data_IF_333090628754
#
_entry.id   IF_333090628754
#
_cell.length_a   1.000
_cell.length_b   1.000
_cell.length_c   1.000
_cell.angle_alpha   90.00
_cell.angle_beta   90.00
_cell.angle_gamma   90.00
#
_symmetry.space_group_name_H-M   'P 1'
#
loop_
_entity.id
_entity.type
_entity.pdbx_description
1 polymer ?
#
# COMPACT_ATOMS: atom_id res chain seq x y z
N UNK A 1 -25.78 -25.11 11.75
CA UNK A 1 -25.64 -24.15 10.54
C UNK A 1 -23.94 -24.25 10.24
N UNK A 2 -23.46 -24.51 9.40
CA UNK A 2 -21.70 -24.05 9.29
C UNK A 2 -21.92 -22.51 8.73
N UNK A 3 -22.69 -21.70 9.32
CA UNK A 3 -22.38 -20.21 8.68
C UNK A 3 -21.07 -19.61 8.36
N UNK A 4 -20.26 -20.13 8.34
CA UNK A 4 -19.02 -19.51 8.24
C UNK A 4 -18.72 -20.19 6.68
N UNK A 5 -18.92 -21.60 6.50
CA UNK A 5 -18.99 -22.20 5.00
C UNK A 5 -20.02 -22.04 4.40
N UNK A 6 -21.26 -21.80 4.66
CA UNK A 6 -22.42 -21.46 4.17
C UNK A 6 -22.12 -19.62 3.25
N UNK A 7 -21.59 -18.64 4.19
CA UNK A 7 -21.76 -17.02 3.70
C UNK A 7 -20.30 -17.50 2.98
N UNK A 8 -19.53 -18.63 3.10
CA UNK A 8 -18.21 -18.75 1.81
C UNK A 8 -18.95 -19.11 1.03
N UNK A 9 -19.44 -20.27 0.55
CA UNK A 9 -19.82 -20.41 -0.73
C UNK A 9 -21.16 -19.11 -1.50
N UNK A 10 -21.69 -18.49 -0.30
CA UNK A 10 -22.94 -17.42 -0.90
C UNK A 10 -21.43 -16.60 -1.90
N UNK A 11 -20.59 -16.42 -0.85
CA UNK A 11 -19.55 -14.95 -1.53
C UNK A 11 -18.36 -16.14 -3.14
N UNK A 12 -19.04 -16.74 -3.03
CA UNK A 12 -18.03 -17.58 -4.37
C UNK A 12 -18.81 -17.28 -5.37
N UNK A 13 -20.09 -17.49 -4.70
CA UNK A 13 -20.90 -17.19 -5.84
C UNK A 13 -21.73 -16.37 -6.28
N UNK A 14 -20.71 -14.53 -5.87
CA UNK A 14 -21.62 -13.44 -5.82
C UNK A 14 -22.56 -13.43 -4.99
N UNK A 15 -23.07 -14.15 -4.60
CA UNK A 15 -24.57 -13.84 -3.56
C UNK A 15 -24.34 -13.29 -2.42
N UNK A 16 -23.62 -11.89 -2.60
CA UNK A 16 -22.81 -10.44 -1.49
C UNK A 16 -23.74 -10.26 -0.73
N UNK A 17 -25.29 -10.24 -0.88
CA UNK A 17 -26.03 -9.75 0.66
C UNK A 17 -26.10 -11.22 1.19
N UNK A 18 -26.50 -12.46 0.98
CA UNK A 18 -26.54 -13.74 1.83
C UNK A 18 -25.04 -13.80 2.62
N UNK A 19 -24.06 -14.41 1.29
CA UNK A 19 -22.94 -13.52 2.60
C UNK A 19 -22.58 -13.10 3.45
N UNK A 20 -22.81 -11.27 3.56
CA UNK A 20 -23.15 -10.58 4.52
C UNK A 20 -23.64 -10.57 5.60
N UNK A 21 -24.74 -11.80 5.44
CA UNK A 21 -26.14 -12.02 6.37
C UNK A 21 -25.40 -13.26 7.43
N UNK A 22 -24.86 -13.95 6.34
CA UNK A 22 -24.29 -15.18 7.59
C UNK A 22 -22.85 -15.23 7.72
N UNK A 23 -22.07 -14.30 7.43
CA UNK A 23 -20.97 -13.69 8.38
C UNK A 23 -21.61 -13.02 9.71
N UNK A 24 -22.33 -12.06 9.41
CA UNK A 24 -23.29 -11.29 10.45
C UNK A 24 -23.39 -12.00 11.39
N UNK A 25 -24.23 -12.64 10.52
CA UNK A 25 -25.03 -14.13 12.30
C UNK A 25 -24.09 -14.55 13.04
N UNK A 26 -22.78 -14.98 12.46
CA UNK A 26 -21.74 -15.90 12.98
C UNK A 26 -21.14 -14.68 14.00
N UNK A 27 -21.26 -13.14 13.47
CA UNK A 27 -20.10 -12.29 14.29
C UNK A 27 -21.03 -11.82 15.56
N UNK A 28 -22.66 -12.08 15.67
CA UNK A 28 -23.54 -11.72 16.86
C UNK A 28 -23.05 -13.44 17.82
N UNK A 29 -22.28 -13.98 17.74
CA UNK A 29 -21.25 -14.73 18.62
C UNK A 29 -20.59 -15.18 18.96
N UNK A 30 -19.82 -14.43 18.14
CA UNK A 30 -18.13 -14.18 18.40
C UNK A 30 -17.67 -13.01 17.17
N UNK A 31 -17.85 -11.72 17.62
CA UNK A 31 -17.50 -10.50 17.38
C UNK A 31 -16.26 -10.14 16.94
N UNK A 32 -15.33 -11.15 17.50
CA UNK A 32 -13.86 -10.78 17.41
C UNK A 32 -13.20 -11.66 16.95
N UNK A 33 -13.71 -12.52 15.86
CA UNK A 33 -13.30 -13.32 14.65
C UNK A 33 -12.65 -12.64 13.74
N UNK A 34 -11.62 -12.55 13.41
CA UNK A 34 -10.68 -11.70 12.64
C UNK A 34 -10.76 -12.20 11.06
N UNK A 35 -10.94 -13.62 11.26
CA UNK A 35 -11.37 -14.51 9.93
C UNK A 35 -13.04 -14.06 9.29
N UNK A 36 -13.65 -14.26 10.06
CA UNK A 36 -14.76 -13.86 9.44
C UNK A 36 -15.02 -12.33 9.57
N UNK A 37 -14.47 -10.94 10.33
CA UNK A 37 -14.41 -9.61 9.71
C UNK A 37 -14.03 -9.82 8.74
N UNK A 38 -12.72 -10.54 8.71
CA UNK A 38 -12.14 -10.49 7.08
C UNK A 38 -12.77 -10.77 5.89
N UNK A 39 -13.73 -11.73 5.90
CA UNK A 39 -14.43 -12.38 5.14
C UNK A 39 -15.91 -11.63 4.76
N UNK A 40 -16.33 -11.04 5.65
CA UNK A 40 -17.42 -9.57 5.47
C UNK A 40 -17.12 -8.70 5.23
N UNK A 41 -15.78 -8.24 5.80
CA UNK A 41 -15.48 -6.89 4.89
C UNK A 41 -14.83 -7.14 3.32
N UNK A 42 -15.05 -8.29 2.75
CA UNK A 42 -14.77 -8.99 1.62
C UNK A 42 -16.04 -9.07 0.57
N UNK A 43 -16.87 -9.71 1.49
CA UNK A 43 -18.33 -9.43 0.64
C UNK A 43 -19.22 -8.14 0.70
N UNK A 44 -18.84 -7.40 1.73
CA UNK A 44 -18.92 -5.60 1.69
C UNK A 44 -18.71 -5.02 0.55
N UNK A 45 -17.12 -5.20 0.58
CA UNK A 45 -16.47 -4.38 -0.65
C UNK A 45 -17.33 -4.88 -1.68
N UNK A 46 -17.26 -6.52 -2.23
CA UNK A 46 -18.22 -6.90 -3.53
C UNK A 46 -19.06 -6.35 -3.67
N UNK A 47 -20.20 -6.05 -2.49
CA UNK A 47 -20.92 -5.67 -2.54
C UNK A 47 -21.36 -3.50 -2.50
N UNK A 48 -19.73 -3.01 -2.60
CA UNK A 48 -19.82 -1.84 -2.81
C UNK A 48 -19.96 -1.50 -1.80
N UNK A 49 -20.05 -1.84 -0.52
CA UNK A 49 -20.14 -1.43 1.11
C UNK A 49 -18.89 -0.96 1.39
N UNK A 50 -18.52 0.07 0.65
CA UNK A 50 -16.59 0.36 1.08
C UNK A 50 -16.44 0.37 2.46
N UNK A 51 -17.45 1.62 3.24
CA UNK A 51 -17.02 2.06 4.52
C UNK A 51 -17.03 0.76 5.57
N UNK A 52 -18.30 0.31 5.51
CA UNK A 52 -18.33 -0.74 6.57
C UNK A 52 -17.33 -1.83 6.42
N UNK A 53 -16.48 -2.47 4.69
CA UNK A 53 -15.85 -2.99 4.59
C UNK A 53 -14.71 -2.90 5.11
N UNK A 54 -14.15 -1.37 5.46
CA UNK A 54 -12.83 -0.69 6.04
C UNK A 54 -13.00 -1.38 7.38
N UNK A 55 -14.10 -0.78 8.04
CA UNK A 55 -14.67 -1.12 9.78
C UNK A 55 -14.36 -2.22 10.09
N UNK A 56 -14.86 -3.58 9.15
CA UNK A 56 -14.45 -5.07 9.65
C UNK A 56 -12.72 -5.50 9.68
N UNK A 57 -12.18 -4.52 8.57
CA UNK A 57 -11.20 -5.11 8.04
C UNK A 57 -10.19 -4.41 9.07
N UNK A 58 -10.18 -3.28 9.43
CA UNK A 58 -9.58 -1.94 10.65
C UNK A 58 -9.67 -2.83 11.83
N UNK A 59 -11.40 -4.05 12.39
CA UNK A 59 -11.31 -4.85 13.32
C UNK A 59 -10.55 -6.19 13.37
N UNK A 60 -10.34 -6.42 12.52
CA UNK A 60 -9.42 -7.67 12.10
C UNK A 60 -7.82 -6.89 11.97
N UNK A 61 -7.21 -6.43 11.84
CA UNK A 61 -6.18 -5.58 11.91
C UNK A 61 -6.04 -5.37 13.68
N UNK A 62 -7.00 -4.61 14.26
CA UNK A 62 -7.12 -4.27 15.81
C UNK A 62 -6.48 -6.02 16.43
N UNK A 63 -7.30 -6.69 15.89
CA UNK A 63 -7.06 -8.27 16.56
C UNK A 63 -5.91 -9.09 16.27
N UNK A 64 -5.56 -8.63 14.60
CA UNK A 64 -4.70 -10.06 14.27
C UNK A 64 -3.42 -8.63 13.40
N UNK A 65 -2.74 -7.73 13.90
CA UNK A 65 -1.99 -6.84 13.77
C UNK A 65 -1.23 -6.82 12.31
N UNK A 66 -0.28 -7.85 12.29
CA UNK A 66 0.68 -8.76 11.64
C UNK A 66 0.08 -9.64 10.25
N UNK A 67 -1.57 -9.20 10.05
CA UNK A 67 -2.04 -10.01 9.02
C UNK A 67 -1.65 -9.23 7.58
N UNK A 68 -1.05 -9.62 6.52
CA UNK A 68 -0.50 -9.17 5.51
C UNK A 68 -2.23 -9.31 4.71
N UNK A 69 -2.69 -10.49 4.63
CA UNK A 69 -3.77 -10.32 3.92
C UNK A 69 -5.59 -9.22 3.97
N UNK A 70 -5.00 -9.06 4.94
CA UNK A 70 -6.17 -7.97 5.75
C UNK A 70 -5.51 -6.21 5.63
N UNK A 71 -4.24 -6.14 4.99
CA UNK A 71 -3.49 -5.30 4.29
C UNK A 71 -3.96 -4.85 3.07
N UNK A 72 -3.77 -6.45 2.75
CA UNK A 72 -4.36 -5.84 1.07
C UNK A 72 -5.47 -5.95 0.78
N UNK A 73 -6.27 -6.16 0.97
CA UNK A 73 -7.79 -6.27 1.26
C UNK A 73 -8.42 -4.58 2.04
N UNK A 74 -7.86 -3.98 2.52
CA UNK A 74 -7.78 -2.77 2.61
C UNK A 74 -7.46 -1.82 1.85
N UNK A 75 -5.97 -1.86 1.40
CA UNK A 75 -5.61 -1.18 0.15
C UNK A 75 -6.59 -1.64 -1.31
N UNK A 76 -7.38 -2.23 -1.45
CA UNK A 76 -8.09 -3.03 -2.55
C UNK A 76 -9.29 -2.20 -2.01
N UNK A 77 -10.10 -2.22 -1.03
CA UNK A 77 -11.17 -0.81 -0.71
C UNK A 77 -11.12 0.24 -1.05
N UNK A 78 -10.02 0.48 -0.52
CA UNK A 78 -9.23 2.07 -0.49
C UNK A 78 -9.28 2.76 -1.48
N UNK A 79 -8.60 1.62 -2.55
CA UNK A 79 -8.31 1.44 -3.97
C UNK A 79 -9.69 2.29 -4.83
N UNK A 80 -10.99 1.33 -4.55
CA UNK A 80 -11.97 1.14 -4.82
C UNK A 80 -12.83 2.98 -4.87
N UNK A 81 -12.53 3.21 -3.62
CA UNK A 81 -12.65 4.41 -2.57
C UNK A 81 -12.18 5.73 -3.17
N UNK A 82 -10.70 5.56 -4.17
CA UNK A 82 -9.97 6.49 -4.68
C UNK A 82 -8.76 7.34 -3.83
N UNK A 83 -8.80 6.22 -3.02
CA UNK A 83 -7.94 6.45 -1.35
C UNK A 83 -6.66 5.85 -1.98
N UNK A 84 -5.55 6.48 -3.00
CA UNK A 84 -4.68 5.52 -3.41
C UNK A 84 -3.55 5.73 -3.02
N UNK A 85 -3.39 6.49 -1.76
CA UNK A 85 -2.86 6.67 -1.08
C UNK A 85 -2.52 5.84 0.09
N UNK A 86 -3.48 5.60 1.08
CA UNK A 86 -3.82 4.83 2.13
C UNK A 86 -3.69 3.47 1.54
N UNK A 87 -4.49 3.11 0.41
CA UNK A 87 -3.98 2.01 -0.61
C UNK A 87 -2.38 1.36 -0.80
N UNK A 88 -1.81 2.43 -1.02
CA UNK A 88 -0.50 2.45 -1.45
C UNK A 88 0.27 1.84 0.34
N UNK A 89 0.14 3.17 0.56
CA UNK A 89 1.11 2.61 2.72
C UNK A 89 0.40 1.41 2.81
N UNK A 90 -0.73 0.62 2.53
CA UNK A 90 -1.55 -0.69 3.02
C UNK A 90 -0.52 -1.68 2.13
N UNK A 91 -0.14 -1.70 0.71
CA UNK A 91 -0.10 -2.50 -0.10
C UNK A 91 2.13 -2.81 0.03
N UNK A 92 1.94 -1.47 1.04
CA UNK A 92 3.56 -1.93 1.30
C UNK A 92 3.53 -2.04 2.80
N UNK A 93 3.02 -2.03 3.71
CA UNK A 93 2.80 -2.83 4.69
C UNK A 93 2.52 -4.26 4.55
N UNK A 94 1.43 -4.97 3.60
CA UNK A 94 1.29 -6.30 2.81
C UNK A 94 2.85 -7.16 2.75
N UNK A 95 3.30 -6.02 1.52
CA UNK A 95 4.77 -6.58 1.04
C UNK A 95 5.74 -6.83 2.39
N UNK A 96 6.23 -5.61 3.14
CA UNK A 96 6.99 -5.91 4.48
C UNK A 96 6.70 -6.79 5.07
N UNK A 97 5.36 -7.11 5.54
CA UNK A 97 5.03 -8.75 6.09
C UNK A 97 5.36 -9.63 5.53
N UNK A 98 4.97 -9.78 4.37
CA UNK A 98 5.24 -11.20 3.20
C UNK A 98 5.98 -10.94 2.18
N UNK A 99 7.98 -10.71 2.51
CA UNK A 99 8.39 -10.20 1.50
C UNK A 99 8.96 -10.94 0.59
N UNK A 100 8.57 -12.75 0.55
CA UNK A 100 8.98 -13.67 -0.49
C UNK A 100 7.71 -14.28 -0.96
N UNK A 101 6.61 -13.19 -1.24
CA UNK A 101 5.09 -13.61 -1.44
C UNK A 101 5.10 -12.66 -2.72
N UNK A 102 5.28 -13.25 -4.28
CA UNK A 102 5.35 -12.92 -5.73
C UNK A 102 3.86 -11.36 -5.29
N UNK A 103 3.08 -12.39 -4.96
CA UNK A 103 1.71 -11.30 -4.74
C UNK A 103 1.31 -10.15 -4.44
N UNK A 104 2.11 -9.74 -3.29
CA UNK A 104 2.68 -8.47 -2.52
C UNK A 104 3.04 -7.77 -3.39
N UNK A 105 4.24 -7.76 -4.39
CA UNK A 105 4.60 -7.14 -5.32
C UNK A 105 3.56 -6.99 -6.91
N UNK A 106 3.03 -7.97 -7.56
CA UNK A 106 2.10 -7.44 -8.12
C UNK A 106 0.73 -6.79 -8.21
N UNK A 107 0.21 -6.93 -6.75
CA UNK A 107 -0.73 -5.94 -5.98
C UNK A 107 -0.34 -4.72 -5.88
N UNK A 108 0.59 -4.43 -5.20
CA UNK A 108 1.51 -2.66 -4.63
C UNK A 108 1.67 -2.29 -6.33
N UNK A 109 2.40 -3.26 -7.26
CA UNK A 109 2.55 -2.60 -8.63
C UNK A 109 1.37 -1.83 -9.37
N UNK A 110 0.82 -2.51 -9.30
CA UNK A 110 -0.93 -2.95 -10.03
C UNK A 110 -1.33 -0.60 -9.02
N UNK A 111 -1.23 -0.74 -8.07
CA UNK A 111 -1.41 0.29 -7.42
C UNK A 111 -0.77 1.74 -7.08
N UNK A 112 0.86 1.46 -7.44
CA UNK A 112 1.80 2.05 -8.04
C UNK A 112 1.50 2.83 -9.50
N UNK A 113 1.71 1.88 -10.42
CA UNK A 113 0.85 2.06 -11.99
C UNK A 113 -0.09 3.32 -11.68
N UNK A 114 -1.60 2.97 -10.95
CA UNK A 114 -2.81 3.75 -10.76
C UNK A 114 -2.27 5.35 -10.01
N UNK A 115 -0.80 5.23 -9.24
CA UNK A 115 -0.60 6.28 -8.70
C UNK A 115 0.27 7.26 -9.54
N UNK A 116 0.64 6.77 -10.68
CA UNK A 116 1.30 7.49 -11.77
C UNK A 116 2.86 6.80 -11.57
N UNK A 117 3.32 6.40 -10.79
CA UNK A 117 4.34 5.53 -10.54
C UNK A 117 5.02 4.35 -11.27
N UNK A 118 4.62 4.58 -12.32
CA UNK A 118 4.90 3.31 -13.67
C UNK A 118 6.30 2.75 -13.61
N UNK A 119 7.57 3.72 -13.48
CA UNK A 119 8.32 3.04 -13.29
C UNK A 119 8.81 1.89 -11.71
N UNK A 120 8.16 2.24 -10.70
CA UNK A 120 7.99 1.33 -9.46
C UNK A 120 7.33 0.74 -9.40
N UNK A 121 6.67 0.17 -10.30
CA UNK A 121 5.57 -0.47 -10.89
C UNK A 121 6.18 -1.58 -11.74
N UNK A 122 7.01 -1.14 -12.55
CA UNK A 122 7.83 -2.66 -13.32
C UNK A 122 8.65 -2.58 -12.74
N UNK A 123 9.01 -2.11 -11.19
CA UNK A 123 10.21 -2.84 -10.62
C UNK A 123 9.25 -4.30 -9.89
N UNK A 124 8.54 -3.61 -9.24
CA UNK A 124 7.50 -4.63 -8.57
C UNK A 124 7.12 -6.03 -9.48
N UNK A 125 6.49 -6.04 -10.44
CA UNK A 125 6.09 -6.61 -11.27
C UNK A 125 7.53 -7.57 -11.94
N UNK A 126 8.43 -7.12 -12.00
CA UNK A 126 10.01 -7.59 -12.41
C UNK A 126 10.56 -8.45 -11.06
N UNK A 127 10.35 -8.02 -9.50
CA UNK A 127 10.01 -8.76 -8.26
C UNK A 127 9.71 -9.82 -8.22
N UNK A 128 8.20 -9.69 -8.70
CA UNK A 128 6.78 -10.87 -8.98
C UNK A 128 7.48 -11.68 -10.10
N UNK A 129 7.72 -11.38 -10.75
CA UNK A 129 8.29 -12.74 -11.49
C UNK A 129 9.56 -13.10 -11.96
N UNK A 130 10.61 -12.65 -11.10
CA UNK A 130 11.70 -13.37 -10.24
C UNK A 130 11.59 -14.20 -9.19
N UNK A 131 10.21 -14.16 -8.11
CA UNK A 131 9.58 -14.87 -7.21
C UNK A 131 8.68 -16.01 -7.77
N UNK A 132 8.16 -15.56 -8.59
CA UNK A 132 7.38 -16.87 -9.25
C UNK A 132 7.26 -16.50 -10.83
N UNK A 133 8.07 -17.35 -11.50
CA UNK A 133 8.59 -16.99 -13.17
C UNK A 133 7.60 -18.01 -13.73
N UNK A 134 6.28 -18.28 -13.24
CA UNK A 134 5.48 -18.85 -13.91
C UNK A 134 4.05 -18.16 -14.17
N UNK A 135 4.11 -16.82 -13.61
CA UNK A 135 3.39 -15.67 -13.31
C UNK A 135 2.97 -14.99 -14.80
N UNK A 136 1.73 -15.56 -15.67
CA UNK A 136 1.47 -15.11 -16.96
C UNK A 136 0.61 -13.72 -16.86
N UNK A 137 -0.13 -13.53 -15.61
CA UNK A 137 -0.66 -12.52 -15.56
C UNK A 137 0.76 -11.17 -15.22
N UNK A 138 1.32 -11.39 -14.55
CA UNK A 138 3.01 -10.58 -13.81
C UNK A 138 3.43 -10.32 -15.44
N UNK A 139 3.58 -10.95 -16.38
CA UNK A 139 4.52 -11.04 -17.86
C UNK A 139 3.26 -9.84 -18.20
N UNK A 140 2.27 -10.16 -18.25
CA UNK A 140 0.70 -9.43 -19.29
C UNK A 140 1.07 -8.08 -18.73
N UNK A 141 0.75 -7.83 -17.62
CA UNK A 141 1.05 -6.30 -16.57
C UNK A 141 2.25 -5.71 -17.02
N UNK A 142 3.49 -6.58 -17.10
CA UNK A 142 4.60 -5.84 -17.16
C UNK A 142 4.93 -5.66 -18.53
N UNK A 143 4.59 -6.27 -19.73
CA UNK A 143 4.05 -5.57 -21.08
C UNK A 143 2.95 -4.52 -21.23
N UNK A 144 1.85 -4.36 -20.57
CA UNK A 144 1.35 -3.20 -20.56
C UNK A 144 1.80 -2.21 -20.43
N UNK A 145 3.25 -2.10 -19.29
CA UNK A 145 3.67 -1.00 -18.46
C UNK A 145 4.47 -0.79 -19.41
N UNK A 146 5.21 -1.85 -20.12
CA UNK A 146 6.63 -1.25 -21.31
C UNK A 146 6.12 -0.53 -22.36
N UNK A 147 4.81 -1.00 -22.75
CA UNK A 147 4.31 -0.93 -23.93
C UNK A 147 3.45 1.01 -23.71
N UNK A 148 3.00 1.17 -22.52
CA UNK A 148 2.37 2.82 -21.79
C UNK A 148 3.70 3.53 -21.78
N UNK A 149 5.10 2.63 -21.68
CA UNK A 149 6.53 3.60 -21.63
C UNK A 149 6.86 4.31 -23.66
N UNK A 150 6.29 3.38 -23.92
CA UNK A 150 6.56 3.22 -25.53
C UNK A 150 7.63 2.33 -25.71
N UNK A 151 8.42 1.28 -25.05
CA UNK A 151 8.84 -0.33 -25.42
C UNK A 151 8.73 -1.10 -25.81
N UNK A 152 8.21 -1.07 -26.88
CA UNK A 152 7.06 -1.52 -27.72
C UNK A 152 8.62 -3.54 -27.62
N UNK A 153 9.24 -3.29 -27.75
CA UNK A 153 9.96 -4.66 -28.28
C UNK A 153 9.96 -5.19 -26.71
N UNK A 154 9.88 -4.45 -25.82
CA UNK A 154 10.22 -5.00 -24.32
C UNK A 154 8.65 -5.80 -24.24
N UNK A 155 7.32 -5.26 -24.56
CA UNK A 155 6.20 -5.16 -24.25
C UNK A 155 5.99 -6.66 -24.85
N UNK A 156 6.14 -6.54 -26.16
CA UNK A 156 5.87 -7.49 -26.83
C UNK A 156 6.40 -9.37 -26.76
N UNK A 157 7.72 -9.41 -25.59
CA UNK A 157 8.65 -9.92 -25.94
C UNK A 157 8.38 -10.46 -24.09
N UNK A 158 7.70 -9.67 -23.27
CA UNK A 158 6.28 -9.94 -22.14
C UNK A 158 5.14 -10.83 -22.29
N UNK A 159 4.39 -10.03 -23.25
CA UNK A 159 3.07 -10.30 -24.19
C UNK A 159 3.37 -11.89 -24.65
N UNK A 160 4.49 -12.15 -25.60
CA UNK A 160 5.22 -13.80 -25.66
C UNK A 160 5.24 -14.47 -24.46
N UNK A 161 5.25 -14.00 -23.67
CA UNK A 161 5.55 -15.01 -22.57
C UNK A 161 4.02 -15.15 -21.60
N UNK A 162 3.65 -14.37 -21.84
CA UNK A 162 2.06 -14.68 -20.98
C UNK A 162 1.55 -15.37 -21.97
N UNK A 163 1.05 -15.07 -22.82
CA UNK A 163 1.01 -16.20 -23.91
C UNK A 163 1.46 -17.51 -23.98
N UNK A 164 2.58 -17.98 -23.52
CA UNK A 164 3.17 -19.70 -23.89
C UNK A 164 3.49 -19.83 -22.34
N UNK A 165 2.80 -18.72 -21.50
CA UNK A 165 2.70 -19.46 -20.23
C UNK A 165 1.05 -19.63 -19.72
N UNK A 166 0.01 -19.37 -20.20
CA UNK A 166 -1.29 -19.40 -20.69
C UNK A 166 -1.71 -20.59 -20.98
N UNK A 167 -1.05 -20.75 -21.89
CA UNK A 167 -1.42 -22.50 -22.60
C UNK A 167 -0.87 -22.90 -21.85
N UNK A 168 -0.34 -23.48 -20.98
CA UNK A 168 0.41 -24.63 -19.83
C UNK A 168 -0.58 -23.68 -18.57
N UNK A 169 -1.75 -24.82 -18.30
CA UNK A 169 -3.06 -24.76 -18.07
C UNK A 169 -2.69 -24.76 -16.19
N UNK A 170 -1.19 -24.88 -16.04
CA UNK A 170 -1.06 -25.15 -14.58
C UNK A 170 -1.15 -23.66 -13.34
N UNK A 171 -1.40 -22.45 -13.87
CA UNK A 171 -1.61 -21.32 -12.95
C UNK A 171 -2.68 -21.70 -12.24
N UNK A 172 -2.35 -22.01 -11.17
CA UNK A 172 -3.62 -21.60 -9.53
C UNK A 172 -4.12 -20.22 -9.66
N UNK A 173 -3.66 -19.31 -10.15
CA UNK A 173 -3.87 -17.65 -9.81
C UNK A 173 -4.93 -16.86 -10.67
N UNK A 174 -5.23 -17.79 -12.03
CA UNK A 174 -6.22 -17.27 -13.02
C UNK A 174 -7.49 -16.41 -12.27
N UNK A 175 -7.46 -16.71 -11.07
CA UNK A 175 -9.01 -16.60 -10.62
C UNK A 175 -9.29 -15.50 -9.89
N UNK A 176 -7.82 -15.46 -8.77
CA UNK A 176 -7.77 -14.29 -7.81
C UNK A 176 -7.96 -12.72 -7.54
N UNK A 177 -7.73 -12.34 -9.05
CA UNK A 177 -7.41 -10.84 -9.42
C UNK A 177 -8.49 -10.76 -11.00
N UNK A 178 -9.68 -11.45 -10.99
CA UNK A 178 -10.80 -10.85 -11.66
C UNK A 178 -10.99 -9.74 -11.05
N UNK A 179 -10.00 -8.68 -11.06
CA UNK A 179 -10.43 -7.25 -11.14
C UNK A 179 -11.32 -7.23 -12.55
N UNK A 180 -12.77 -6.68 -11.93
CA UNK A 180 -13.87 -6.89 -13.32
C UNK A 180 -13.28 -6.16 -13.93
N UNK A 181 -13.10 -6.11 -15.65
CA UNK A 181 -12.61 -5.50 -16.74
C UNK A 181 -13.19 -3.83 -16.65
N UNK A 182 -14.30 -3.55 -15.84
CA UNK A 182 -15.17 -2.49 -16.02
C UNK A 182 -14.87 -1.14 -15.17
N UNK A 183 -13.68 -1.40 -14.84
CA UNK A 183 -12.81 -0.32 -13.68
C UNK A 183 -11.98 -0.01 -14.07
N UNK A 184 -11.83 0.58 -15.90
CA UNK A 184 -10.74 1.38 -16.23
C UNK A 184 -10.84 2.46 -15.56
N UNK A 185 -10.37 3.01 -14.34
CA UNK A 185 -10.63 4.32 -13.23
C UNK A 185 -10.13 4.91 -14.09
N UNK A 186 -10.49 5.93 -14.23
CA UNK A 186 -10.28 7.54 -15.20
C UNK A 186 -9.02 7.93 -14.31
N UNK A 187 -7.67 7.55 -14.64
CA UNK A 187 -6.41 7.80 -14.27
C UNK A 187 -6.21 9.47 -13.97
N UNK A 188 -6.88 9.89 -14.60
CA UNK A 188 -6.72 11.57 -14.70
C UNK A 188 -7.01 12.44 -13.31
N UNK A 189 -8.30 11.63 -12.55
CA UNK A 189 -8.91 12.01 -11.49
C UNK A 189 -7.80 11.51 -10.54
N UNK A 190 -7.48 10.14 -10.16
CA UNK A 190 -7.07 9.35 -9.02
C UNK A 190 -5.02 10.60 -9.43
N UNK A 191 -4.96 10.91 -10.64
CA UNK A 191 -3.30 11.47 -10.67
C UNK A 191 -3.38 12.86 -9.77
N UNK A 192 -4.62 13.46 -10.26
CA UNK A 192 -4.77 14.70 -9.58
C UNK A 192 -4.98 14.99 -8.20
N UNK A 193 -5.72 13.84 -7.50
CA UNK A 193 -5.76 13.77 -6.03
C UNK A 193 -4.61 13.53 -5.40
N UNK A 194 -3.66 12.52 -6.37
CA UNK A 194 -2.55 12.10 -5.37
C UNK A 194 -1.50 13.57 -5.57
N UNK A 195 -1.68 14.34 -6.48
CA UNK A 195 -0.59 15.66 -6.49
C UNK A 195 -1.44 16.72 -5.60
N UNK A 196 -2.50 16.40 -5.14
CA UNK A 196 -3.44 17.12 -4.39
C UNK A 196 -2.70 17.02 -2.63
N UNK A 197 -2.88 15.56 -2.50
CA UNK A 197 -2.23 15.18 -1.46
C UNK A 197 -0.97 15.23 -1.05
N UNK A 198 -0.19 14.61 -2.14
CA UNK A 198 1.27 15.27 -2.08
C UNK A 198 1.53 17.02 -1.38
N UNK A 199 1.05 17.66 -2.70
CA UNK A 199 1.31 18.89 -2.43
C UNK A 199 0.53 19.64 -0.94
N UNK A 200 -0.50 19.25 -0.17
CA UNK A 200 -0.98 19.29 1.26
C UNK A 200 -0.22 18.55 2.24
N UNK A 201 0.18 16.91 1.80
CA UNK A 201 1.66 16.56 2.75
C UNK A 201 2.70 17.61 3.15
N UNK A 202 2.98 18.13 1.90
CA UNK A 202 4.54 18.94 1.40
C UNK A 202 3.84 20.38 2.75
N UNK A 203 2.57 20.68 2.66
CA UNK A 203 2.36 21.98 2.65
C UNK A 203 1.89 21.83 4.68
N UNK A 204 1.79 20.67 4.97
CA UNK A 204 1.33 20.10 6.16
C UNK A 204 2.72 19.98 7.03
N UNK A 205 3.62 19.22 6.16
CA UNK A 205 5.28 19.36 6.68
C UNK A 205 6.48 20.32 6.93
N UNK A 206 5.43 21.37 5.72
CA UNK A 206 6.28 23.12 6.08
C UNK A 206 5.40 23.95 7.30
N UNK A 207 3.99 23.52 7.66
CA UNK A 207 3.55 23.99 8.72
C UNK A 207 3.84 23.01 10.38
N UNK A 208 4.38 22.05 9.82
CA UNK A 208 4.67 21.38 11.05
C UNK A 208 6.43 21.63 11.53
N UNK A 209 7.08 22.43 10.62
CA UNK A 209 8.38 22.49 10.28
C UNK A 209 8.45 23.64 11.31
N UNK A 210 7.51 24.82 10.93
CA UNK A 210 7.57 26.63 11.35
C UNK A 210 6.90 26.69 12.87
N UNK A 211 6.55 25.13 13.66
CA UNK A 211 6.17 25.79 14.93
C UNK A 211 7.40 25.70 15.99
N UNK A 212 8.71 25.81 15.90
CA UNK A 212 9.42 25.68 16.34
C UNK A 212 10.57 27.04 16.45
N UNK A 213 10.29 27.56 17.63
CA UNK A 213 11.05 29.31 17.97
C UNK A 213 12.43 29.69 17.12
N UNK A 214 12.36 31.18 17.04
CA UNK A 214 13.12 31.87 16.37
C UNK A 214 14.59 31.09 16.37
N UNK A 215 15.19 30.84 15.13
CA UNK A 215 16.80 30.31 14.92
C UNK A 215 17.97 31.03 15.68
N UNK A 216 18.49 30.60 16.74
CA UNK A 216 19.36 31.11 17.32
C UNK A 216 20.69 30.88 16.52
N UNK A 217 21.11 31.78 16.40
CA UNK A 217 22.64 31.94 15.75
C UNK A 217 23.80 31.18 16.27
N UNK A 218 24.63 30.41 15.59
CA UNK A 218 25.76 29.68 16.20
C UNK A 218 26.48 30.50 17.72
N UNK A 219 26.40 31.43 17.30
CA UNK A 219 26.96 32.54 18.35
C UNK A 219 26.31 32.06 19.12
N UNK A 220 25.22 32.85 19.28
CA UNK A 220 24.22 32.79 20.83
C UNK A 220 24.09 31.49 21.36
N UNK A 221 24.16 30.02 20.54
CA UNK A 221 23.79 28.95 21.15
C UNK A 221 25.03 28.54 21.60
N UNK A 222 26.18 29.06 21.01
CA UNK A 222 28.05 28.94 22.12
C UNK A 222 27.66 29.98 23.09
N UNK A 223 26.82 30.76 23.06
CA UNK A 223 27.00 31.80 24.30
C UNK A 223 26.26 31.60 25.47
N UNK A 224 25.20 30.84 24.92
CA UNK A 224 24.08 30.25 25.86
C UNK A 224 24.56 29.29 26.76
N UNK A 225 25.81 28.72 26.23
CA UNK A 225 26.73 27.57 27.48
C UNK A 225 27.82 27.86 28.69
N UNK A 226 27.38 29.13 28.43
CA UNK A 226 28.13 30.05 29.07
C UNK A 226 27.68 30.99 29.99
N UNK A 227 27.94 30.83 31.30
CA UNK A 227 26.89 31.21 33.03
C UNK A 227 27.14 32.70 32.83
N UNK A 228 28.69 33.59 32.44
CA UNK A 228 28.96 34.72 32.15
C UNK A 228 29.92 35.15 30.78
N UNK A 229 29.81 36.37 30.75
CA UNK A 229 30.87 36.48 29.55
C UNK A 229 32.58 36.63 30.35
N UNK A 230 32.67 36.18 31.27
CA UNK A 230 33.82 36.20 31.60
C UNK A 230 33.89 34.70 31.96
N UNK A 231 33.04 33.70 31.87
CA UNK A 231 33.54 32.60 31.62
C UNK A 231 33.99 32.24 30.11
N UNK A 232 32.78 33.05 29.18
CA UNK A 232 33.44 32.76 27.81
C UNK A 232 35.03 33.24 27.31
N UNK A 233 34.90 34.48 28.28
CA UNK A 233 36.57 35.41 27.70
C UNK A 233 37.83 34.43 28.05
N UNK A 234 37.54 33.11 29.72
CA UNK A 234 38.26 32.54 30.22
C UNK A 234 38.72 31.08 29.20
N UNK A 235 37.48 30.83 28.11
CA UNK A 235 37.58 29.95 27.23
C UNK A 235 38.27 30.34 26.06
N UNK A 236 37.97 31.25 25.71
CA UNK A 236 38.88 32.05 24.01
C UNK A 236 39.94 32.15 24.95
N UNK A 237 40.78 32.46 25.97
CA UNK A 237 41.87 32.81 26.47
C UNK A 237 42.53 31.25 26.61
N UNK A 238 42.18 30.67 27.08
CA UNK A 238 42.19 29.41 26.99
C UNK A 238 42.46 28.07 25.44
N UNK A 239 41.63 28.52 24.79
CA UNK A 239 42.07 27.87 23.43
C UNK A 239 42.97 29.07 22.63
N UNK A 240 43.42 30.28 22.71
CA UNK A 240 44.60 30.87 22.36
C UNK A 240 45.83 30.69 22.63
N UNK A 241 45.98 30.12 24.21
CA UNK A 241 47.32 29.32 24.82
C UNK A 241 47.28 28.42 24.51
N UNK A 242 46.57 27.11 24.50
CA UNK A 242 46.16 26.30 24.23
C UNK A 242 46.87 25.60 22.84
N UNK A 243 47.05 26.39 21.87
CA UNK A 243 47.76 26.30 20.46
C UNK A 243 49.21 26.89 20.30
N UNK A 244 49.91 27.51 21.65
CA UNK A 244 51.21 27.92 21.94
C UNK A 244 52.21 26.78 22.21
N UNK A 245 52.64 25.77 21.15
CA UNK A 245 53.78 25.26 20.94
C UNK A 245 55.00 25.85 20.34
#
# INVERSE_FOLDING_TARGET
>A
MNLIETGTNHLERGEFELAIECFSQYLNTDESNPTVLCLRGIAQRKNQNFDASLDDLKKALTIVPSNASVYSELAVTQFHKKDLISALENMNMAQKLEPENPYRYSSRAYIKDACGDTQGAIEDYKKCIELDPDDAIAYNNLGMLEDKLGRKQKAENHFKKADQLSKDEKSPFFGMFNMDKEEILNKDEAQSEIENVIKNKQAKEYKENDTQKPKQTIGEVMMSVFKSKQEFKAFIEFIKNGFKS
#
